data_IF_959728807859
#
_entry.id   IF_959728807859
#
_cell.length_a   1.000
_cell.length_b   1.000
_cell.length_c   1.000
_cell.angle_alpha   90.00
_cell.angle_beta   90.00
_cell.angle_gamma   90.00
#
_symmetry.space_group_name_H-M   'P 1'
#
loop_
_entity.id
_entity.type
_entity.pdbx_description
1 polymer ?
#
# COMPACT_ATOMS: atom_id res chain seq x y z
N UNK A 1 16.79 12.38 22.15
CA UNK A 1 16.24 12.62 21.11
C UNK A 1 15.83 13.56 20.31
N UNK A 2 16.50 13.86 18.73
CA UNK A 2 15.45 15.10 18.32
C UNK A 2 14.48 13.40 17.45
N UNK A 3 13.27 14.18 17.38
CA UNK A 3 12.10 13.46 16.94
C UNK A 3 12.08 14.37 15.28
N UNK A 4 12.74 13.10 14.42
CA UNK A 4 12.36 13.56 12.98
C UNK A 4 11.21 13.95 12.69
N UNK A 5 11.15 15.45 12.42
CA UNK A 5 9.36 15.58 11.49
C UNK A 5 9.51 14.38 10.38
N UNK A 6 8.11 14.35 10.21
CA UNK A 6 7.62 13.63 9.31
C UNK A 6 7.56 14.49 7.93
N UNK A 7 7.48 13.66 6.90
CA UNK A 7 7.32 14.32 5.37
C UNK A 7 6.36 15.24 5.35
N UNK A 8 4.91 14.79 6.10
CA UNK A 8 4.11 15.71 6.07
C UNK A 8 4.17 17.67 7.33
N UNK A 9 4.75 17.28 8.39
CA UNK A 9 5.38 17.92 9.30
C UNK A 9 6.22 18.69 8.50
N UNK A 10 7.12 18.60 7.72
CA UNK A 10 8.00 19.19 6.68
C UNK A 10 7.58 19.92 5.17
N UNK A 11 6.59 19.33 5.00
CA UNK A 11 5.90 20.12 3.89
C UNK A 11 4.18 20.08 3.97
N UNK A 12 4.09 20.93 4.78
CA UNK A 12 2.34 20.92 5.23
C UNK A 12 1.16 20.85 4.11
N UNK A 13 1.81 21.44 2.54
CA UNK A 13 0.61 21.21 2.00
C UNK A 13 0.54 19.86 1.64
N UNK A 14 1.48 18.98 1.56
CA UNK A 14 1.89 17.51 1.09
C UNK A 14 0.75 16.96 2.36
N UNK A 15 0.59 16.94 3.27
CA UNK A 15 -0.24 16.59 4.65
C UNK A 15 -1.53 16.55 4.88
N UNK A 16 -1.62 18.00 3.93
CA UNK A 16 -3.02 18.58 3.46
C UNK A 16 -3.72 18.21 2.44
N UNK A 17 -3.01 17.71 1.18
CA UNK A 17 -3.93 17.27 -0.17
C UNK A 17 -4.04 15.98 0.02
N UNK A 18 -3.26 15.00 1.23
CA UNK A 18 -2.89 13.96 1.65
C UNK A 18 -4.38 14.00 2.32
N UNK A 19 -4.65 14.39 3.64
CA UNK A 19 -6.32 14.14 4.02
C UNK A 19 -7.34 14.57 2.79
N UNK A 20 -7.69 15.68 2.58
CA UNK A 20 -8.51 16.32 1.59
C UNK A 20 -8.68 16.10 0.41
N UNK A 21 -8.03 15.47 0.07
CA UNK A 21 -7.62 14.90 -1.76
C UNK A 21 -7.39 13.47 -1.81
N UNK A 22 -6.69 12.81 -0.89
CA UNK A 22 -6.58 11.22 -1.34
C UNK A 22 -7.64 10.75 -0.53
N UNK A 23 -7.60 11.18 0.95
CA UNK A 23 -8.25 10.30 2.06
C UNK A 23 -9.45 10.79 1.89
N UNK A 24 -9.88 11.86 1.87
CA UNK A 24 -11.64 12.52 2.16
C UNK A 24 -12.02 12.21 1.22
N UNK A 25 -11.48 12.79 -0.17
CA UNK A 25 -12.73 12.45 -1.46
C UNK A 25 -11.83 11.04 -2.56
N UNK A 26 -10.84 11.04 -2.73
CA UNK A 26 -10.79 9.82 -3.80
C UNK A 26 -10.44 8.64 -3.53
N UNK A 27 -10.86 8.24 -1.72
CA UNK A 27 -10.59 6.78 -1.41
C UNK A 27 -12.26 6.65 -1.20
N UNK A 28 -12.87 7.96 -0.77
CA UNK A 28 -14.59 7.53 -0.39
C UNK A 28 -15.46 7.62 -1.37
N UNK A 29 -14.79 8.23 -2.78
CA UNK A 29 -15.83 7.85 -4.16
C UNK A 29 -16.58 6.40 -4.12
N UNK A 30 -17.42 6.45 -4.77
CA UNK A 30 -18.40 5.41 -4.77
C UNK A 30 -18.12 4.50 -5.53
N UNK A 31 -17.48 4.82 -6.58
CA UNK A 31 -17.75 3.87 -7.98
C UNK A 31 -17.11 2.60 -7.49
N UNK A 32 -15.82 2.98 -6.71
CA UNK A 32 -14.33 1.60 -6.53
C UNK A 32 -14.89 1.33 -4.72
N UNK A 33 -15.13 0.42 -4.59
CA UNK A 33 -14.68 0.33 -2.52
C UNK A 33 -13.69 0.15 -2.46
N UNK A 34 -12.94 0.51 -0.73
CA UNK A 34 -12.00 0.61 -0.16
C UNK A 34 -11.21 -0.39 -0.22
N UNK A 35 -11.64 -1.89 -0.18
CA UNK A 35 -10.83 -3.34 -0.25
C UNK A 35 -10.34 -3.27 -2.06
N UNK A 36 -11.06 -2.97 -2.94
CA UNK A 36 -10.96 -2.99 -4.53
C UNK A 36 -9.83 -1.78 -4.89
N UNK A 37 -9.94 -0.43 -4.12
CA UNK A 37 -8.86 0.42 -4.15
C UNK A 37 -7.46 0.45 -3.47
N UNK A 38 -7.42 -0.34 -2.40
CA UNK A 38 -6.65 -1.16 -1.41
C UNK A 38 -5.63 -2.14 -2.80
N UNK A 39 -6.12 -2.90 -3.14
CA UNK A 39 -5.92 -3.97 -3.92
C UNK A 39 -5.37 -3.61 -5.18
N UNK A 40 -5.89 -2.44 -5.57
CA UNK A 40 -5.35 -1.91 -7.35
C UNK A 40 -3.72 -0.40 -6.45
N UNK A 41 -3.69 -0.01 -5.63
CA UNK A 41 -2.92 0.46 -4.74
C UNK A 41 -1.93 -0.09 -4.24
N UNK A 42 -1.84 -1.65 -4.15
CA UNK A 42 -0.67 -2.60 -3.86
C UNK A 42 -0.09 -2.65 -4.69
N UNK A 43 -0.61 -3.30 -5.74
CA UNK A 43 -0.39 -3.51 -7.20
C UNK A 43 0.30 -2.56 -8.12
N UNK A 44 0.06 -1.02 -7.93
CA UNK A 44 0.12 -0.33 -8.36
C UNK A 44 1.91 0.22 -7.66
N UNK A 45 1.76 0.04 -5.96
CA UNK A 45 2.40 0.31 -5.23
C UNK A 45 4.21 -0.96 -5.87
N UNK A 46 3.78 -2.50 -5.96
CA UNK A 46 4.56 -3.43 -6.40
C UNK A 46 5.06 -2.86 -7.62
N UNK A 47 4.56 -2.59 -8.64
CA UNK A 47 5.23 -3.11 -10.26
C UNK A 47 6.14 -1.82 -9.85
N UNK A 48 5.54 -0.92 -9.09
CA UNK A 48 6.50 0.93 -9.14
C UNK A 48 7.64 0.71 -8.47
N UNK A 49 7.71 -0.63 -7.54
CA UNK A 49 8.76 -0.37 -6.70
C UNK A 49 9.10 0.64 -5.95
N UNK A 50 7.96 1.00 -4.89
CA UNK A 50 8.01 1.96 -4.23
C UNK A 50 7.72 1.29 -2.47
N UNK A 51 9.02 0.43 -2.68
CA UNK A 51 8.69 -0.38 -0.40
C UNK A 51 8.13 0.24 -0.13
N UNK A 52 8.66 1.59 0.46
CA UNK A 52 8.09 2.06 1.25
C UNK A 52 6.85 2.39 1.98
N UNK A 53 6.28 2.92 0.95
CA UNK A 53 4.89 3.05 0.98
C UNK A 53 4.20 1.80 0.62
N UNK A 54 4.67 1.10 0.18
CA UNK A 54 4.16 -0.64 -0.14
C UNK A 54 3.42 -1.28 1.09
N UNK A 55 4.75 -1.38 2.25
CA UNK A 55 4.28 -1.36 3.76
C UNK A 55 3.24 -1.31 4.11
N UNK A 56 3.17 0.12 4.63
CA UNK A 56 1.96 0.99 5.29
C UNK A 56 0.43 0.30 4.49
N UNK A 57 0.50 0.34 3.11
CA UNK A 57 -0.64 0.03 1.90
C UNK A 57 -0.91 -1.36 2.10
N UNK A 58 -0.16 -2.88 2.16
CA UNK A 58 -0.29 -3.80 2.84
C UNK A 58 -1.15 -3.53 3.81
N UNK A 59 -0.96 -3.49 5.04
CA UNK A 59 -1.41 -3.23 6.23
C UNK A 59 -2.71 -2.48 5.94
N UNK A 60 -2.82 -1.87 5.29
CA UNK A 60 -3.89 -0.89 4.79
C UNK A 60 -5.21 -1.74 3.91
N UNK A 61 -4.77 -2.90 3.13
CA UNK A 61 -5.55 -3.51 1.97
C UNK A 61 -6.56 -4.45 3.21
N UNK A 62 -5.40 -5.36 4.13
CA UNK A 62 -6.43 -5.96 5.36
C UNK A 62 -7.07 -5.08 6.06
N UNK A 63 -6.87 -4.34 6.51
CA UNK A 63 -7.94 -3.16 7.51
C UNK A 63 -8.78 -3.33 6.77
N UNK A 64 -8.97 -2.76 5.55
CA UNK A 64 -9.86 -2.63 3.73
C UNK A 64 -10.66 -4.33 3.58
N UNK A 65 -10.22 -4.80 4.19
CA UNK A 65 -10.93 -6.12 3.62
C UNK A 65 -10.71 -7.39 3.22
N UNK A 66 -9.05 -7.47 2.26
CA UNK A 66 -8.11 -7.52 1.06
C UNK A 66 -7.68 -9.00 1.94
N UNK A 67 -7.98 -10.30 1.73
CA UNK A 67 -6.84 -11.77 2.75
C UNK A 67 -5.63 -11.59 2.59
N UNK A 68 -4.99 -11.98 3.27
CA UNK A 68 -3.80 -12.26 3.18
C UNK A 68 -3.77 -13.50 2.08
N UNK A 69 -4.72 -14.30 1.68
CA UNK A 69 -4.40 -15.32 0.57
C UNK A 69 -4.37 -14.45 -0.84
N UNK A 70 -5.09 -13.47 -0.97
CA UNK A 70 -5.40 -12.75 -2.07
C UNK A 70 -4.04 -11.54 -2.43
N UNK A 71 -3.55 -11.20 -1.19
CA UNK A 71 -1.87 -10.83 -1.32
C UNK A 71 -1.23 -11.41 -2.05
N UNK A 72 -1.37 -12.82 -1.56
CA UNK A 72 -0.26 -13.67 -2.17
C UNK A 72 -0.63 -14.02 -3.47
N UNK A 73 -1.90 -14.27 -3.84
CA UNK A 73 -1.91 -14.15 -5.19
C UNK A 73 -1.64 -12.77 -6.11
N UNK A 74 -1.89 -11.61 -5.69
CA UNK A 74 -1.73 -10.44 -6.37
C UNK A 74 -0.17 -10.95 -6.29
N UNK A 75 0.95 -10.75 -5.48
CA UNK A 75 2.20 -11.18 -5.09
C UNK A 75 2.84 -12.00 -5.98
N UNK A 76 2.13 -13.52 -6.61
CA UNK A 76 2.24 -14.32 -7.38
C UNK A 76 2.17 -13.83 -9.05
N UNK A 77 1.02 -13.14 -9.56
CA UNK A 77 -0.04 -12.51 -10.41
C UNK A 77 1.38 -11.82 -11.25
N UNK A 78 1.64 -10.23 -10.32
CA UNK A 78 2.55 -9.25 -10.51
C UNK A 78 4.30 -9.71 -10.93
N UNK A 79 4.56 -11.05 -10.58
CA UNK A 79 5.65 -11.31 -10.75
C UNK A 79 5.98 -11.59 -12.54
N UNK A 80 4.98 -11.49 -12.83
CA UNK A 80 4.74 -12.28 -14.46
C UNK A 80 4.84 -10.94 -14.93
N UNK A 81 4.05 -10.00 -14.54
CA UNK A 81 3.66 -9.06 -15.33
C UNK A 81 4.25 -7.77 -14.96
N UNK A 82 4.90 -7.42 -13.78
CA UNK A 82 6.13 -6.39 -13.42
C UNK A 82 7.21 -6.83 -12.82
N UNK A 83 7.45 -8.46 -13.13
CA UNK A 83 8.71 -8.75 -13.20
C UNK A 83 9.20 -9.35 -11.58
N UNK A 84 9.98 -10.48 -11.79
CA UNK A 84 10.57 -11.04 -10.29
C UNK A 84 11.06 -10.37 -9.01
N UNK A 85 11.51 -9.68 -9.16
CA UNK A 85 12.22 -8.67 -8.38
C UNK A 85 11.05 -7.85 -7.29
N UNK A 86 10.35 -7.38 -8.14
CA UNK A 86 8.98 -6.82 -7.37
C UNK A 86 8.33 -7.46 -6.85
N UNK A 87 7.80 -8.57 -6.84
CA UNK A 87 7.21 -9.84 -6.14
C UNK A 87 8.00 -10.29 -5.05
N UNK A 88 9.61 -10.72 -4.88
CA UNK A 88 10.26 -10.83 -3.93
C UNK A 88 10.46 -9.65 -2.60
N UNK A 89 10.15 -8.47 -3.29
CA UNK A 89 10.14 -7.67 -2.51
C UNK A 89 9.06 -7.36 -1.89
N UNK A 90 7.98 -7.32 -2.03
CA UNK A 90 6.79 -7.51 -1.78
C UNK A 90 6.55 -9.19 -1.02
N UNK A 91 7.13 -9.80 -1.32
CA UNK A 91 7.13 -11.32 -0.68
C UNK A 91 7.34 -11.20 0.96
N UNK A 92 8.62 -10.40 0.76
CA UNK A 92 9.37 -10.16 2.06
C UNK A 92 8.75 -9.02 2.87
N UNK A 93 8.23 -7.68 2.36
CA UNK A 93 7.15 -7.33 3.31
C UNK A 93 6.32 -8.04 3.98
N UNK A 94 5.37 -9.02 2.96
CA UNK A 94 4.33 -9.37 3.08
C UNK A 94 4.56 -10.68 4.66
N UNK A 95 5.44 -10.98 4.27
CA UNK A 95 6.22 -12.55 5.55
C UNK A 95 6.30 -11.26 7.16
N UNK A 96 6.97 -10.26 6.71
CA UNK A 96 7.30 -9.29 8.14
C UNK A 96 5.65 -8.61 8.52
N UNK A 97 4.68 -8.82 8.30
CA UNK A 97 3.28 -8.34 8.02
C UNK A 97 2.97 -9.70 8.62
N UNK A 98 2.83 -10.61 8.04
CA UNK A 98 1.56 -11.72 8.44
C UNK A 98 2.48 -12.33 9.77
N UNK A 99 3.48 -12.62 9.99
CA UNK A 99 4.44 -13.22 11.04
C UNK A 99 4.08 -12.45 12.30
N UNK A 100 3.14 -11.61 12.55
CA UNK A 100 2.10 -11.28 13.95
C UNK A 100 1.18 -12.30 14.51
N UNK A 101 1.42 -13.48 13.63
CA UNK A 101 0.66 -14.69 14.27
C UNK A 101 1.27 -15.87 15.14
#
# INVERSE_FOLDING_TARGET
MVTQKTPYELVPQLGRLRDEVVYDDVWEQPELSKRDRSLITISALMALYRTPELRGHLQRALDNGVTKDEIRGVITHLAFYAGWPTAVNAGRLAAEIFDDE
#
